data_IF_805848192838
#
_entry.id   IF_805848192838
#
_cell.length_a   1.000
_cell.length_b   1.000
_cell.length_c   1.000
_cell.angle_alpha   90.00
_cell.angle_beta   90.00
_cell.angle_gamma   90.00
#
_symmetry.space_group_name_H-M   'P 1'
#
loop_
_entity.id
_entity.type
_entity.pdbx_description
1 polymer ?
#
# COMPACT_ATOMS: atom_id res chain seq x y z
N UNK A 1 -9.42 -15.33 -51.02
CA UNK A 1 -7.77 -14.51 -50.76
C UNK A 1 -8.38 -13.04 -50.37
N UNK A 2 -7.92 -12.73 -49.40
CA UNK A 2 -8.26 -11.01 -49.01
C UNK A 2 -7.15 -11.25 -47.81
N UNK A 3 -5.68 -10.92 -47.92
CA UNK A 3 -5.08 -10.65 -47.18
C UNK A 3 -5.33 -9.08 -46.40
N UNK A 4 -5.92 -8.56 -45.89
CA UNK A 4 -6.06 -7.78 -45.05
C UNK A 4 -4.86 -7.07 -44.62
N UNK A 5 -4.41 -5.59 -44.97
CA UNK A 5 -3.26 -5.25 -45.57
C UNK A 5 -3.12 -4.37 -43.54
N UNK A 6 -2.68 -4.86 -42.59
CA UNK A 6 -2.11 -4.33 -41.67
C UNK A 6 -1.47 -2.97 -41.86
N UNK A 7 -1.96 -2.24 -41.20
CA UNK A 7 -1.60 -0.71 -41.31
C UNK A 7 0.03 -0.38 -41.14
N UNK A 8 1.42 0.13 -41.73
CA UNK A 8 2.67 0.03 -41.33
C UNK A 8 2.91 0.71 -39.46
N UNK A 9 2.11 1.08 -39.39
CA UNK A 9 2.03 2.12 -37.59
C UNK A 9 1.19 0.86 -36.94
N UNK A 10 0.73 0.06 -37.64
CA UNK A 10 0.75 -1.17 -36.15
C UNK A 10 2.02 -1.85 -36.21
N UNK A 11 2.53 -2.41 -37.06
CA UNK A 11 3.98 -2.98 -37.05
C UNK A 11 5.22 -2.22 -36.03
N UNK A 12 5.30 -0.84 -36.18
CA UNK A 12 6.16 -0.10 -35.94
C UNK A 12 5.96 -0.22 -34.24
N UNK A 13 4.68 0.08 -33.85
CA UNK A 13 4.56 0.59 -32.01
C UNK A 13 4.49 -0.82 -31.75
N UNK A 14 4.27 -1.98 -31.95
CA UNK A 14 4.21 -3.63 -31.59
C UNK A 14 5.54 -3.86 -31.52
N UNK A 15 6.80 -3.50 -32.56
CA UNK A 15 8.11 -3.67 -32.43
C UNK A 15 8.58 -2.89 -31.36
N UNK A 16 8.90 -1.72 -31.38
CA UNK A 16 9.18 -0.69 -29.82
C UNK A 16 8.86 -1.45 -28.51
N UNK A 17 7.72 -2.03 -28.24
CA UNK A 17 7.41 -2.64 -27.17
C UNK A 17 8.18 -3.91 -26.76
N UNK A 18 8.77 -4.73 -28.09
CA UNK A 18 9.24 -6.01 -27.55
C UNK A 18 11.09 -5.67 -27.63
N UNK A 19 11.34 -4.22 -27.92
CA UNK A 19 12.81 -4.03 -26.88
C UNK A 19 12.74 -3.64 -25.73
N UNK A 20 13.70 -3.52 -24.90
CA UNK A 20 14.09 -3.62 -23.41
C UNK A 20 13.33 -2.09 -22.94
N UNK A 21 13.93 -0.58 -24.54
CA UNK A 21 13.25 0.39 -23.63
C UNK A 21 11.33 0.81 -23.74
N UNK A 22 10.90 0.01 -24.29
CA UNK A 22 9.70 -0.46 -24.32
C UNK A 22 8.70 -1.14 -23.32
N UNK A 23 9.60 -2.17 -23.51
CA UNK A 23 9.12 -3.03 -21.65
C UNK A 23 9.50 -2.43 -20.59
N UNK A 24 10.41 -1.47 -20.57
CA UNK A 24 10.32 -0.61 -19.32
C UNK A 24 9.19 0.82 -19.22
N UNK A 25 9.05 0.85 -20.84
CA UNK A 25 8.28 2.19 -20.76
C UNK A 25 6.85 1.97 -20.48
N UNK A 26 5.98 0.59 -21.10
CA UNK A 26 5.18 -0.21 -20.49
C UNK A 26 4.95 -0.69 -19.20
N UNK A 27 5.95 -1.19 -18.52
CA UNK A 27 5.74 -1.46 -17.45
C UNK A 27 5.39 0.35 -16.25
N UNK A 28 6.25 1.02 -16.73
CA UNK A 28 6.38 2.23 -16.13
C UNK A 28 5.08 2.88 -15.99
N UNK A 29 4.87 3.06 -17.27
CA UNK A 29 3.27 3.17 -17.39
C UNK A 29 2.33 2.57 -16.72
N UNK A 30 2.28 1.05 -16.57
CA UNK A 30 1.36 0.10 -15.85
C UNK A 30 1.33 0.89 -14.43
N UNK A 31 2.60 0.74 -13.68
CA UNK A 31 2.68 1.47 -12.43
C UNK A 31 1.66 2.82 -12.30
N UNK A 32 1.48 3.56 -13.52
CA UNK A 32 1.35 5.21 -13.25
C UNK A 32 -0.20 5.03 -13.70
N UNK A 33 -0.53 3.89 -13.93
CA UNK A 33 -1.95 3.98 -14.52
C UNK A 33 -2.60 3.06 -13.28
N UNK A 34 -2.18 1.65 -13.27
CA UNK A 34 -3.07 1.56 -12.02
C UNK A 34 -2.81 1.86 -10.68
N UNK A 35 -1.61 2.99 -9.91
CA UNK A 35 -1.57 3.77 -9.13
C UNK A 35 -2.54 4.67 -9.08
N UNK A 36 -2.45 5.58 -9.95
CA UNK A 36 -3.46 6.60 -10.38
C UNK A 36 -4.79 6.76 -10.01
N UNK A 37 -5.43 5.43 -10.89
CA UNK A 37 -7.01 4.77 -10.86
C UNK A 37 -7.24 4.55 -9.54
N UNK A 38 -5.82 3.91 -8.73
CA UNK A 38 -6.22 3.71 -7.13
C UNK A 38 -5.81 4.66 -6.15
N UNK A 39 -5.63 5.56 -6.50
CA UNK A 39 -5.64 6.96 -5.70
C UNK A 39 -6.90 7.82 -5.99
N UNK A 40 -7.64 8.02 -7.24
CA UNK A 40 -8.55 8.33 -7.11
C UNK A 40 -9.66 8.03 -6.02
N UNK A 41 -9.67 6.57 -5.71
CA UNK A 41 -10.90 5.82 -4.94
C UNK A 41 -10.52 5.81 -3.46
N UNK A 42 -8.80 5.03 -3.19
CA UNK A 42 -8.59 4.25 -2.09
C UNK A 42 -8.70 5.34 -1.00
N UNK A 43 -8.07 6.82 -1.15
CA UNK A 43 -7.96 7.31 -0.28
C UNK A 43 -9.33 8.61 0.01
N UNK A 44 -10.30 8.73 -1.19
CA UNK A 44 -11.46 9.45 -0.62
C UNK A 44 -12.39 8.63 -0.71
N UNK A 45 -12.40 6.79 -0.01
CA UNK A 45 -13.41 6.19 -0.03
C UNK A 45 -14.36 6.60 1.63
N UNK A 46 -13.46 6.70 2.24
CA UNK A 46 -14.07 7.59 3.89
C UNK A 46 -14.82 8.08 3.59
N UNK A 47 -14.62 9.12 2.66
CA UNK A 47 -15.26 10.17 2.50
C UNK A 47 -16.70 9.63 1.61
N UNK A 48 -16.66 9.18 0.78
CA UNK A 48 -17.86 8.95 0.04
C UNK A 48 -18.75 7.96 0.86
N UNK A 49 -18.16 6.73 1.89
CA UNK A 49 -19.24 6.35 2.21
C UNK A 49 -19.68 6.96 3.41
N UNK A 50 -18.92 8.12 4.32
CA UNK A 50 -19.63 9.38 5.20
C UNK A 50 -20.91 9.96 4.42
N UNK A 51 -21.09 10.55 2.80
CA UNK A 51 -21.94 10.96 2.23
C UNK A 51 -23.17 10.12 2.04
N UNK A 52 -22.96 8.75 1.98
CA UNK A 52 -23.82 7.72 1.67
C UNK A 52 -24.11 7.56 3.28
N UNK A 53 -24.11 8.20 4.00
CA UNK A 53 -24.52 8.00 5.28
C UNK A 53 -24.22 6.46 6.20
N UNK A 54 -22.64 6.18 6.12
CA UNK A 54 -22.27 4.66 6.58
C UNK A 54 -21.57 5.32 8.02
N UNK A 55 -22.00 5.03 8.84
CA UNK A 55 -21.59 4.99 10.42
C UNK A 55 -20.00 4.82 10.34
N UNK A 56 -19.22 5.10 11.62
CA UNK A 56 -18.05 5.15 11.24
C UNK A 56 -17.33 3.84 11.88
N UNK A 57 -18.05 3.20 12.33
CA UNK A 57 -18.00 1.30 12.68
C UNK A 57 -18.00 0.96 11.37
N UNK A 58 -19.02 1.13 10.06
CA UNK A 58 -19.30 0.33 9.15
C UNK A 58 -18.26 0.76 8.37
N UNK A 59 -17.73 2.33 8.20
CA UNK A 59 -16.59 2.57 7.58
C UNK A 59 -15.40 1.78 8.00
N UNK A 60 -14.93 1.69 9.14
CA UNK A 60 -14.00 1.12 9.33
C UNK A 60 -14.35 -0.63 9.22
N UNK A 61 -15.09 -1.28 9.22
CA UNK A 61 -15.51 -2.41 8.49
C UNK A 61 -15.26 -2.52 7.36
N UNK A 62 -15.86 -2.12 6.47
CA UNK A 62 -15.39 -1.80 4.98
C UNK A 62 -14.33 -1.75 4.64
N UNK A 63 -13.32 -0.48 5.06
CA UNK A 63 -11.96 -0.20 4.58
C UNK A 63 -11.24 -0.98 5.22
N UNK A 64 -11.37 -2.24 6.34
CA UNK A 64 -10.63 -3.14 6.57
C UNK A 64 -10.73 -4.45 5.72
N UNK A 65 -11.65 -4.58 4.73
CA UNK A 65 -11.76 -5.57 3.85
C UNK A 65 -10.38 -5.77 2.90
N UNK A 66 -10.17 -4.70 2.41
CA UNK A 66 -8.63 -5.12 1.63
C UNK A 66 -7.49 -4.99 2.04
N UNK A 67 -7.57 -4.84 3.41
CA UNK A 67 -6.23 -5.52 4.60
C UNK A 67 -6.37 -7.01 4.90
N UNK A 68 -7.00 -7.63 5.04
CA UNK A 68 -7.58 -9.07 5.21
C UNK A 68 -7.41 -9.26 4.01
N UNK A 69 -8.12 -9.13 2.79
CA UNK A 69 -7.95 -9.71 1.68
C UNK A 69 -6.66 -9.92 0.63
N UNK A 70 -6.10 -8.98 1.11
CA UNK A 70 -4.97 -8.45 0.79
C UNK A 70 -3.47 -9.71 1.04
N UNK A 71 -4.31 -10.00 2.70
CA UNK A 71 -3.72 -11.03 3.48
C UNK A 71 -3.47 -12.33 2.63
N UNK A 72 -4.56 -12.93 1.90
CA UNK A 72 -4.82 -14.15 1.75
C UNK A 72 -4.61 -14.07 0.32
N UNK A 73 -4.90 -12.90 -0.39
CA UNK A 73 -4.40 -12.71 -1.97
C UNK A 73 -2.89 -13.21 -2.27
N UNK A 74 -2.27 -12.30 -1.43
CA UNK A 74 -0.74 -12.44 -1.87
C UNK A 74 -0.58 -13.72 -2.05
N UNK A 75 -0.90 -15.26 -1.64
CA UNK A 75 -0.70 -16.20 -1.35
C UNK A 75 -1.26 -16.91 -2.12
N UNK A 76 -2.26 -16.89 -2.46
CA UNK A 76 -3.44 -17.41 -3.60
C UNK A 76 -2.83 -16.89 -5.05
N UNK A 77 -3.10 -15.77 -5.16
CA UNK A 77 -2.60 -15.22 -6.40
C UNK A 77 -0.88 -15.25 -6.92
N UNK A 78 -0.03 -15.29 -5.70
CA UNK A 78 1.32 -15.71 -5.81
C UNK A 78 1.58 -17.25 -6.93
N UNK A 79 0.64 -18.16 -6.35
CA UNK A 79 0.69 -19.45 -6.29
C UNK A 79 -0.48 -19.51 -8.17
N UNK A 80 -1.09 -19.00 -8.41
CA UNK A 80 -2.30 -18.51 -9.34
C UNK A 80 -0.94 -18.47 -11.13
N UNK A 81 -0.69 -17.56 -10.67
CA UNK A 81 0.14 -16.54 -11.35
C UNK A 81 1.77 -17.41 -11.66
N UNK A 82 2.31 -18.30 -10.94
CA UNK A 82 3.17 -19.22 -11.18
C UNK A 82 2.67 -20.78 -11.53
N UNK A 83 1.52 -20.82 -11.46
CA UNK A 83 0.87 -21.82 -12.29
C UNK A 83 0.54 -22.05 -13.80
N UNK A 84 -0.13 -20.46 -13.71
CA UNK A 84 -1.09 -20.29 -14.99
C UNK A 84 -0.23 -19.67 -15.99
N UNK A 85 1.02 -19.21 -15.94
CA UNK A 85 2.35 -18.80 -16.52
C UNK A 85 1.22 -17.69 -17.94
N UNK A 86 -0.33 -17.35 -17.28
CA UNK A 86 -0.46 -16.22 -17.91
C UNK A 86 -0.58 -15.21 -17.76
N UNK A 87 -0.40 -13.97 -16.93
CA UNK A 87 -0.05 -13.00 -16.50
C UNK A 87 -1.05 -11.52 -17.13
N UNK A 88 -0.93 -11.69 -18.54
CA UNK A 88 -2.10 -10.69 -19.13
C UNK A 88 -3.36 -11.31 -19.41
N UNK A 89 -3.81 -12.60 -18.73
CA UNK A 89 -4.84 -12.74 -19.02
C UNK A 89 -5.58 -12.20 -17.80
N UNK A 90 -4.80 -12.90 -16.80
CA UNK A 90 -5.02 -12.18 -15.04
C UNK A 90 -5.36 -10.94 -14.72
N UNK A 91 -4.20 -10.37 -15.72
CA UNK A 91 -4.93 -9.01 -15.76
C UNK A 91 -5.91 -8.60 -16.10
N UNK A 92 -5.93 -9.04 -17.27
CA UNK A 92 -7.62 -8.44 -18.06
C UNK A 92 -8.57 -8.40 -17.33
N UNK A 93 -8.58 -9.94 -16.95
CA UNK A 93 -10.17 -10.51 -15.24
C UNK A 93 -10.32 -9.52 -14.58
N UNK A 94 -8.88 -9.16 -14.08
CA UNK A 94 -9.08 -8.60 -13.00
C UNK A 94 -9.52 -7.13 -13.03
N UNK A 95 -8.90 -6.55 -14.23
CA UNK A 95 -9.76 -5.24 -14.99
C UNK A 95 -10.65 -5.37 -15.29
N UNK A 96 -11.41 -6.15 -15.82
CA UNK A 96 -13.01 -5.86 -16.36
C UNK A 96 -13.66 -6.73 -15.37
N UNK A 97 -13.15 -6.73 -14.39
CA UNK A 97 -13.75 -7.38 -13.01
C UNK A 97 -13.83 -5.95 -12.19
N UNK A 98 -12.85 -5.68 -12.19
CA UNK A 98 -12.92 -4.23 -11.57
C UNK A 98 -13.70 -2.78 -12.15
N UNK A 99 -13.58 -2.83 -13.05
CA UNK A 99 -14.64 -1.53 -14.23
C UNK A 99 -16.04 -2.03 -13.76
N UNK A 100 -16.83 -3.67 -13.64
CA UNK A 100 -17.92 -3.86 -13.62
C UNK A 100 -18.39 -3.57 -12.01
N UNK A 101 -17.54 -4.03 -11.09
CA UNK A 101 -17.47 -3.52 -9.61
C UNK A 101 -17.75 -2.04 -9.45
N UNK A 102 -16.90 -1.08 -9.73
CA UNK A 102 -17.08 0.33 -9.70
C UNK A 102 -18.16 1.00 -10.58
N UNK A 103 -18.82 0.28 -11.70
CA UNK A 103 -20.15 0.61 -11.92
C UNK A 103 -21.40 0.70 -11.05
N UNK A 104 -20.77 -0.50 -10.35
CA UNK A 104 -22.19 -0.88 -9.09
C UNK A 104 -21.79 0.20 -7.79
N UNK A 105 -20.61 0.01 -7.63
CA UNK A 105 -19.94 0.96 -6.46
C UNK A 105 -21.27 1.96 -5.88
N UNK A 106 -21.40 2.80 -6.67
CA UNK A 106 -21.89 3.98 -6.55
C UNK A 106 -23.44 3.45 -6.49
N UNK A 107 -23.78 2.70 -6.71
CA UNK A 107 -25.50 2.54 -6.57
C UNK A 107 -25.94 2.06 -5.03
N UNK A 108 -24.55 1.09 -4.72
CA UNK A 108 -25.16 0.40 -3.17
C UNK A 108 -25.18 1.55 -1.98
N UNK A 109 -25.44 1.60 -1.68
CA UNK A 109 -25.68 2.99 -0.48
C UNK A 109 -25.97 2.47 1.11
N UNK A 110 -26.16 1.09 1.19
CA UNK A 110 -26.42 0.34 2.58
C UNK A 110 -25.05 -0.80 2.92
N UNK A 111 -25.08 -1.00 3.74
CA UNK A 111 -23.87 -1.68 4.56
C UNK A 111 -24.03 -3.07 3.61
N UNK A 112 -24.76 -3.62 4.07
CA UNK A 112 -25.34 -4.47 3.23
C UNK A 112 -25.00 -5.04 1.87
N UNK A 113 -25.53 -3.66 0.79
CA UNK A 113 -25.18 -3.62 -0.62
C UNK A 113 -23.81 -3.93 -0.54
N UNK A 114 -22.83 -2.65 0.17
CA UNK A 114 -21.07 -1.97 -0.15
C UNK A 114 -20.74 -3.73 0.51
N UNK A 115 -21.04 -4.13 1.52
CA UNK A 115 -20.10 -5.39 1.72
C UNK A 115 -19.45 -6.10 0.29
N UNK A 116 -20.80 -7.21 -0.12
CA UNK A 116 -20.20 -7.96 -1.09
C UNK A 116 -19.49 -6.95 -2.34
N UNK A 117 -19.38 -5.83 -2.60
CA UNK A 117 -18.99 -5.01 -3.62
C UNK A 117 -17.44 -4.29 -3.01
N UNK A 118 -17.36 -3.90 -2.15
CA UNK A 118 -16.45 -3.74 -1.00
C UNK A 118 -15.01 -4.81 -1.53
N UNK A 119 -15.78 -5.96 -0.92
CA UNK A 119 -15.27 -7.46 -0.90
C UNK A 119 -14.65 -7.88 -2.36
N UNK A 120 -15.85 -7.88 -3.42
CA UNK A 120 -15.23 -8.03 -4.65
C UNK A 120 -14.22 -7.36 -5.23
N UNK A 121 -13.92 -5.74 -4.98
CA UNK A 121 -13.51 -5.19 -5.29
C UNK A 121 -11.71 -5.35 -4.89
N UNK A 122 -12.17 -5.96 -3.48
CA UNK A 122 -10.67 -6.24 -2.75
C UNK A 122 -10.12 -7.49 -3.80
N UNK A 123 -11.26 -8.17 -4.02
CA UNK A 123 -10.25 -9.47 -4.32
C UNK A 123 -9.77 -9.53 -5.80
N UNK A 124 -10.26 -8.34 -6.36
CA UNK A 124 -9.96 -8.09 -7.90
C UNK A 124 -8.56 -7.23 -7.69
N UNK A 125 -8.51 -6.59 -6.62
CA UNK A 125 -7.46 -5.47 -6.95
C UNK A 125 -6.02 -5.67 -6.00
N UNK A 126 -6.38 -6.70 -5.63
CA UNK A 126 -5.25 -7.19 -4.60
C UNK A 126 -4.51 -8.04 -5.32
N UNK A 127 -4.92 -8.71 -6.29
CA UNK A 127 -3.62 -9.54 -6.83
C UNK A 127 -3.08 -8.39 -8.45
N UNK A 128 -3.47 -7.33 -8.76
CA UNK A 128 -2.67 -7.02 -10.00
C UNK A 128 -1.49 -6.24 -9.68
N UNK A 129 -1.34 -5.55 -7.94
CA UNK A 129 -0.18 -4.79 -7.96
C UNK A 129 1.44 -6.00 -7.82
N UNK A 130 1.26 -7.41 -7.01
CA UNK A 130 1.73 -8.34 -6.99
C UNK A 130 2.15 -8.66 -7.99
N UNK A 131 1.18 -9.20 -9.40
CA UNK A 131 1.42 -9.55 -10.41
C UNK A 131 2.26 -8.53 -11.81
N UNK A 132 1.92 -7.24 -10.80
CA UNK A 132 3.01 -6.22 -11.94
C UNK A 132 4.44 -6.44 -11.55
N UNK A 133 4.88 -6.17 -10.41
CA UNK A 133 5.96 -6.70 -9.27
C UNK A 133 6.88 -7.77 -10.34
N UNK A 134 6.41 -8.61 -10.05
CA UNK A 134 6.74 -10.07 -11.41
C UNK A 134 7.37 -9.99 -12.00
N UNK A 135 6.15 -9.31 -13.17
CA UNK A 135 5.90 -9.17 -14.94
C UNK A 135 7.35 -8.22 -14.50
N UNK A 136 7.24 -7.50 -13.86
CA UNK A 136 8.68 -6.47 -13.90
C UNK A 136 10.15 -6.96 -13.96
N UNK A 137 10.21 -7.82 -12.80
CA UNK A 137 11.13 -8.46 -12.40
C UNK A 137 11.79 -9.13 -13.41
N UNK A 138 10.50 -10.19 -13.96
CA UNK A 138 11.20 -11.38 -15.00
C UNK A 138 11.25 -10.34 -16.46
N UNK A 139 11.23 -9.13 -16.68
CA UNK A 139 11.40 -9.00 -18.18
C UNK A 139 12.37 -7.77 -17.91
N UNK A 140 13.37 -7.36 -17.01
CA UNK A 140 14.16 -6.78 -16.66
C UNK A 140 15.19 -7.46 -16.80
N UNK A 141 16.85 -7.30 -17.77
CA UNK A 141 17.59 -7.66 -17.69
C UNK A 141 18.98 -7.10 -16.36
N UNK A 142 18.16 -6.18 -15.81
CA UNK A 142 19.05 -5.33 -14.69
C UNK A 142 17.62 -5.62 -13.67
N UNK A 143 17.92 -6.45 -12.64
CA UNK A 143 16.70 -5.87 -11.45
C UNK A 143 17.03 -4.83 -11.18
N UNK A 144 18.01 -4.57 -10.70
CA UNK A 144 18.18 -2.83 -10.11
C UNK A 144 17.69 -1.39 -10.76
N UNK A 145 17.23 -2.01 -11.92
CA UNK A 145 16.09 -0.83 -12.58
C UNK A 145 14.69 -1.10 -11.82
N UNK A 146 14.60 -2.23 -10.80
CA UNK A 146 12.98 -2.47 -10.51
C UNK A 146 12.43 -0.60 -9.67
N UNK A 147 13.74 -0.61 -9.05
CA UNK A 147 12.74 1.04 -8.46
C UNK A 147 12.52 2.04 -9.12
N UNK A 148 13.27 2.25 -10.44
CA UNK A 148 13.05 3.29 -11.60
C UNK A 148 10.90 3.01 -11.79
N UNK A 149 11.25 1.93 -12.35
CA UNK A 149 9.49 1.47 -13.14
C UNK A 149 8.55 1.67 -11.70
N UNK A 150 8.87 0.89 -10.76
CA UNK A 150 8.08 1.67 -9.31
C UNK A 150 7.59 2.96 -9.23
N UNK A 151 8.33 3.98 -9.28
CA UNK A 151 8.38 5.24 -9.40
C UNK A 151 7.28 5.49 -10.25
N UNK A 152 6.61 5.01 -11.42
CA UNK A 152 5.54 5.22 -12.22
C UNK A 152 4.58 5.73 -10.53
N UNK A 153 4.23 4.77 -10.15
CA UNK A 153 3.06 4.55 -9.51
C UNK A 153 2.71 5.37 -8.37
N UNK A 154 4.28 5.77 -7.62
CA UNK A 154 4.26 6.78 -6.77
C UNK A 154 4.02 7.97 -7.15
N UNK A 155 4.28 8.56 -8.63
CA UNK A 155 3.99 10.01 -9.43
C UNK A 155 2.23 9.87 -9.84
N UNK A 156 1.64 8.54 -10.03
CA UNK A 156 0.33 8.81 -10.26
C UNK A 156 -0.11 8.48 -9.45
N UNK A 157 0.22 7.43 -7.78
CA UNK A 157 -1.00 7.69 -6.97
C UNK A 157 -0.40 9.75 -6.36
N UNK A 158 0.43 10.47 -6.46
CA UNK A 158 0.62 11.67 -5.76
C UNK A 158 -0.14 12.67 -6.62
N UNK A 159 -0.15 12.72 -8.23
CA UNK A 159 -0.66 13.20 -8.86
C UNK A 159 -2.26 13.33 -9.25
N UNK A 160 -2.81 12.06 -8.81
CA UNK A 160 -4.28 11.86 -9.03
C UNK A 160 -4.82 12.16 -8.05
N UNK A 161 -4.35 11.67 -6.81
CA UNK A 161 -5.07 12.30 -5.20
C UNK A 161 -5.25 14.13 -5.12
N UNK A 162 -4.24 14.71 -5.99
CA UNK A 162 -4.59 16.17 -5.88
C UNK A 162 -5.74 16.23 -6.75
N UNK A 163 -5.29 15.74 -8.03
CA UNK A 163 -5.82 15.98 -8.98
C UNK A 163 -7.87 15.73 -8.92
N UNK A 164 -7.97 14.51 -8.37
CA UNK A 164 -9.63 13.90 -7.96
C UNK A 164 -9.82 15.07 -6.84
N UNK A 165 -9.01 15.83 -6.04
CA UNK A 165 -9.72 16.61 -4.83
C UNK A 165 -10.24 17.67 -5.97
N UNK A 166 -9.06 18.07 -6.69
CA UNK A 166 -9.43 19.56 -7.67
C UNK A 166 -10.74 19.08 -8.09
N UNK A 167 -10.89 17.95 -9.07
CA UNK A 167 -12.68 18.17 -10.07
C UNK A 167 -13.56 18.34 -8.95
N UNK A 168 -12.72 17.39 -7.60
CA UNK A 168 -14.48 17.52 -6.76
C UNK A 168 -14.90 18.78 -5.71
N UNK A 169 -13.79 19.55 -6.01
CA UNK A 169 -14.00 21.10 -5.67
C UNK A 169 -14.28 22.37 -6.43
N UNK A 170 -13.81 22.00 -7.61
CA UNK A 170 -13.68 23.38 -8.29
C UNK A 170 -14.29 23.32 -9.88
N UNK A 171 -14.81 21.60 -9.85
CA UNK A 171 -15.78 21.61 -11.47
C UNK A 171 -17.23 21.26 -10.76
N UNK A 172 -17.49 20.95 -9.61
CA UNK A 172 -18.30 20.30 -8.84
C UNK A 172 -19.08 18.75 -9.25
N UNK A 173 -18.28 18.43 -9.07
CA UNK A 173 -18.59 17.01 -10.06
C UNK A 173 -19.04 15.64 -9.12
N UNK A 174 -18.76 16.20 -7.60
CA UNK A 174 -19.86 15.31 -6.48
C UNK A 174 -18.39 14.14 -6.39
N UNK A 175 -18.62 13.83 -5.00
CA UNK A 175 -17.59 12.60 -4.22
C UNK A 175 -17.44 11.32 -5.22
N UNK A 176 -18.74 11.35 -6.10
CA UNK A 176 -18.72 9.81 -6.97
C UNK A 176 -17.83 9.81 -8.14
N UNK A 177 -17.27 11.46 -8.51
CA UNK A 177 -16.38 11.38 -9.64
C UNK A 177 -15.21 10.01 -9.10
N UNK A 178 -14.49 9.90 -8.51
CA UNK A 178 -14.06 8.81 -7.52
C UNK A 178 -14.17 7.58 -8.62
N UNK A 179 -15.06 6.99 -8.54
CA UNK A 179 -15.42 5.71 -9.32
C UNK A 179 -15.22 5.67 -10.42
N UNK A 180 -15.39 7.18 -11.26
CA UNK A 180 -15.62 6.90 -12.82
C UNK A 180 -14.10 7.45 -13.51
N UNK A 181 -13.18 8.32 -12.95
CA UNK A 181 -12.27 8.04 -12.89
C UNK A 181 -10.84 7.02 -12.73
N UNK A 182 -11.26 6.09 -11.88
CA UNK A 182 -10.85 5.00 -11.64
C UNK A 182 -11.48 3.81 -12.87
N UNK A 183 -12.66 3.96 -13.26
CA UNK A 183 -12.83 3.01 -14.74
C UNK A 183 -12.38 3.46 -15.59
N UNK A 184 -12.17 4.87 -15.94
CA UNK A 184 -10.75 4.84 -17.00
C UNK A 184 -9.62 4.83 -16.80
N UNK A 185 -9.25 5.03 -15.63
CA UNK A 185 -7.79 4.14 -15.20
C UNK A 185 -7.46 2.79 -15.78
N UNK A 186 -8.75 2.08 -15.28
CA UNK A 186 -8.97 0.77 -15.27
C UNK A 186 -9.38 0.29 -16.71
N UNK A 187 -9.79 0.81 -17.66
CA UNK A 187 -9.85 1.09 -19.17
C UNK A 187 -8.22 1.42 -20.18
N UNK A 188 -8.23 2.09 -19.35
CA UNK A 188 -6.24 2.49 -19.85
C UNK A 188 -5.75 1.27 -19.61
N UNK A 189 -5.44 0.38 -18.34
CA UNK A 189 -4.44 -0.31 -17.74
C UNK A 189 -4.96 -1.34 -19.06
N UNK A 190 -6.68 -2.09 -18.93
CA UNK A 190 -7.35 -3.04 -19.90
C UNK A 190 -6.39 -2.78 -21.29
N UNK A 191 -6.32 -1.26 -22.24
CA UNK A 191 -5.41 -1.70 -23.15
C UNK A 191 -3.85 -1.95 -22.89
N UNK A 192 -3.25 -1.22 -22.13
CA UNK A 192 -1.90 -1.26 -21.64
C UNK A 192 -1.26 -2.50 -21.87
N UNK A 193 -2.29 -3.63 -21.53
CA UNK A 193 -2.18 -5.04 -21.25
C UNK A 193 -1.86 -5.90 -22.15
N UNK A 194 -2.24 -5.55 -23.32
CA UNK A 194 -1.68 -6.36 -24.87
C UNK A 194 -0.63 -5.28 -24.67
N UNK A 195 0.85 -4.38 -24.54
CA UNK A 195 1.90 -4.26 -24.72
C UNK A 195 2.98 -4.54 -23.45
N UNK A 196 2.08 -5.31 -22.76
CA UNK A 196 3.22 -5.86 -21.52
C UNK A 196 3.79 -6.76 -21.79
N UNK A 197 4.83 -7.21 -21.60
CA UNK A 197 5.89 -8.22 -21.45
C UNK A 197 4.91 -9.71 -21.27
N UNK A 198 5.39 -10.69 -21.61
CA UNK A 198 4.97 -12.18 -21.04
C UNK A 198 6.01 -12.44 -20.20
N UNK A 199 6.60 -12.66 -19.50
CA UNK A 199 7.38 -13.26 -18.08
C UNK A 199 7.55 -14.83 -19.19
N UNK A 200 9.17 -15.33 -19.37
CA UNK A 200 9.10 -16.62 -19.41
C UNK A 200 9.90 -16.16 -18.02
N UNK A 201 9.41 -16.94 -17.68
CA UNK A 201 9.41 -18.10 -15.80
C UNK A 201 10.21 -19.07 -16.14
N UNK A 202 11.62 -18.60 -15.62
CA UNK A 202 12.42 -20.21 -15.71
C UNK A 202 11.97 -21.09 -14.98
N UNK A 203 11.97 -22.67 -15.52
CA UNK A 203 11.24 -23.64 -15.33
C UNK A 203 12.06 -24.34 -13.31
N UNK A 204 13.05 -23.34 -13.57
CA UNK A 204 13.51 -23.37 -11.95
C UNK A 204 13.18 -22.39 -10.90
N UNK A 205 12.28 -21.93 -11.05
CA UNK A 205 11.27 -21.31 -9.95
C UNK A 205 10.12 -22.15 -9.33
N UNK A 206 10.60 -23.55 -9.64
CA UNK A 206 9.45 -24.43 -8.66
C UNK A 206 10.17 -24.22 -6.87
N UNK A 207 9.76 -23.63 -6.66
CA UNK A 207 10.03 -22.99 -5.01
C UNK A 207 10.60 -24.54 -4.55
N UNK A 208 12.17 -24.00 -4.00
CA UNK A 208 12.58 -25.34 -2.81
C UNK A 208 11.32 -25.63 -2.11
N UNK A 209 10.69 -26.52 -1.52
CA UNK A 209 10.22 -26.47 -0.61
C UNK A 209 9.82 -26.60 0.95
N UNK A 210 9.99 -25.08 1.14
CA UNK A 210 10.03 -23.96 2.19
C UNK A 210 9.39 -25.12 3.58
N UNK A 211 10.11 -25.44 4.14
CA UNK A 211 9.52 -26.95 5.16
C UNK A 211 9.07 -25.53 6.11
N UNK A 212 7.71 -25.73 6.76
CA UNK A 212 6.85 -25.44 7.00
C UNK A 212 7.36 -25.56 8.93
N UNK A 213 8.32 -26.28 8.99
CA UNK A 213 9.02 -26.46 10.27
C UNK A 213 9.91 -25.52 10.67
N UNK A 214 10.74 -25.28 9.60
CA UNK A 214 11.76 -24.23 9.89
C UNK A 214 10.99 -23.10 9.90
N UNK A 215 10.17 -22.70 9.31
CA UNK A 215 9.50 -21.60 9.23
C UNK A 215 9.08 -21.30 10.49
N UNK A 216 8.26 -22.61 11.12
CA UNK A 216 7.56 -22.47 12.74
C UNK A 216 8.31 -22.31 13.60
N UNK A 217 9.69 -22.68 13.53
CA UNK A 217 11.10 -22.06 14.31
C UNK A 217 11.41 -20.96 13.80
N UNK A 218 11.96 -20.20 12.77
CA UNK A 218 11.89 -18.77 12.46
C UNK A 218 10.88 -18.11 13.32
N UNK A 219 9.50 -18.09 12.76
CA UNK A 219 8.28 -17.09 13.76
C UNK A 219 8.40 -17.40 15.05
N UNK A 220 8.91 -18.42 15.53
CA UNK A 220 8.20 -18.54 16.90
C UNK A 220 9.82 -18.01 17.41
N UNK A 221 11.11 -17.42 17.24
CA UNK A 221 12.14 -17.00 17.68
C UNK A 221 11.47 -15.33 18.10
N UNK A 222 12.07 -15.06 19.32
CA UNK A 222 11.56 -13.76 20.01
C UNK A 222 12.14 -12.64 19.21
N UNK A 223 13.05 -12.64 18.34
CA UNK A 223 13.66 -11.52 17.58
C UNK A 223 12.11 -10.98 16.70
N UNK A 224 11.70 -12.57 16.37
CA UNK A 224 10.50 -12.10 14.82
C UNK A 224 9.36 -12.21 15.61
N UNK A 225 8.67 -12.65 16.55
CA UNK A 225 7.65 -12.07 17.66
C UNK A 225 7.51 -11.04 18.28
N UNK A 226 8.37 -10.58 18.22
CA UNK A 226 8.60 -9.44 18.46
C UNK A 226 8.79 -8.08 17.29
N UNK A 227 9.49 -8.15 16.34
CA UNK A 227 9.34 -7.50 14.92
C UNK A 227 7.99 -7.25 14.57
N UNK A 228 6.89 -8.79 14.79
CA UNK A 228 5.74 -8.76 14.32
C UNK A 228 4.57 -7.85 15.01
N UNK A 229 4.83 -8.02 16.68
CA UNK A 229 4.52 -7.19 17.34
C UNK A 229 4.22 -5.56 17.05
N UNK A 230 5.62 -5.52 17.01
CA UNK A 230 6.19 -3.87 16.20
C UNK A 230 5.11 -3.38 15.23
N UNK A 231 5.79 -4.16 14.39
CA UNK A 231 5.14 -3.59 13.15
C UNK A 231 3.21 -3.79 12.83
N UNK A 232 2.87 -4.43 14.09
CA UNK A 232 1.21 -4.50 14.14
C UNK A 232 0.80 -3.10 14.91
N UNK A 233 1.66 -2.84 15.58
CA UNK A 233 1.07 -2.33 16.65
C UNK A 233 1.14 -0.23 15.70
N UNK A 234 2.57 -0.70 14.85
CA UNK A 234 2.99 0.50 13.95
C UNK A 234 1.67 0.37 12.85
N UNK A 235 1.21 -0.75 12.65
CA UNK A 235 0.55 -0.27 11.39
C UNK A 235 -1.21 0.07 11.62
N UNK A 236 -1.61 -0.69 12.80
CA UNK A 236 -2.61 -0.36 13.44
C UNK A 236 -2.75 1.64 13.75
N UNK A 237 -1.77 2.52 14.35
CA UNK A 237 -1.75 3.51 14.35
C UNK A 237 -1.77 4.02 12.78
N UNK A 238 -0.95 3.61 11.52
CA UNK A 238 -0.49 4.19 10.53
C UNK A 238 -2.24 4.18 10.10
N UNK A 239 -3.13 3.19 10.11
CA UNK A 239 -4.40 2.94 9.44
C UNK A 239 -5.37 3.69 9.75
N UNK A 240 -5.16 4.39 11.03
CA UNK A 240 -5.91 5.55 11.46
C UNK A 240 -5.74 6.42 10.58
N UNK A 241 -4.98 6.98 10.10
CA UNK A 241 -4.15 7.92 9.15
C UNK A 241 -4.46 7.87 8.44
N UNK A 242 -4.17 6.85 7.29
CA UNK A 242 -4.84 6.09 5.84
C UNK A 242 -5.85 6.03 5.49
N UNK A 243 -7.10 5.89 6.46
CA UNK A 243 -8.82 5.60 5.85
C UNK A 243 -9.25 6.96 6.78
N UNK A 244 -8.94 7.65 7.93
CA UNK A 244 -9.48 8.76 8.57
C UNK A 244 -9.09 10.22 8.02
N UNK A 245 -8.06 10.39 8.00
CA UNK A 245 -7.23 11.33 7.04
C UNK A 245 -8.38 12.21 6.79
N UNK A 246 -9.06 11.63 5.66
CA UNK A 246 -9.82 12.92 4.59
C UNK A 246 -10.91 13.14 5.81
N UNK A 247 -11.77 12.51 5.84
CA UNK A 247 -12.43 12.84 7.23
C UNK A 247 -12.37 13.30 8.11
N UNK A 248 -11.15 13.67 8.67
CA UNK A 248 -10.91 14.26 9.62
C UNK A 248 -10.60 15.65 8.74
N UNK A 249 -9.98 16.13 7.86
CA UNK A 249 -9.85 17.12 7.22
C UNK A 249 -11.37 17.91 6.74
N UNK A 250 -12.45 17.03 6.53
CA UNK A 250 -13.83 17.22 6.36
C UNK A 250 -14.42 17.77 7.42
N UNK A 251 -14.05 17.12 8.78
CA UNK A 251 -14.21 17.45 9.68
C UNK A 251 -13.65 18.97 10.42
N UNK A 252 -12.50 19.10 9.79
CA UNK A 252 -12.32 20.68 10.03
C UNK A 252 -12.77 21.44 9.05
N UNK A 253 -13.50 21.19 8.34
CA UNK A 253 -13.99 22.37 7.13
C UNK A 253 -13.45 22.09 5.99
N UNK A 254 -11.65 21.30 5.81
CA UNK A 254 -11.02 21.26 4.86
C UNK A 254 -11.68 20.99 3.90
N UNK A 255 -10.86 21.14 2.26
CA UNK A 255 -11.50 20.83 0.83
C UNK A 255 -11.29 19.84 0.31
N UNK A 256 -11.48 18.99 -0.41
CA UNK A 256 -11.21 17.79 -1.14
C UNK A 256 -9.57 18.14 -2.02
N UNK A 257 -9.23 19.21 -2.14
CA UNK A 257 -8.01 19.59 -2.95
C UNK A 257 -7.22 19.53 -1.80
N UNK A 258 -7.38 20.12 -0.81
CA UNK A 258 -6.92 19.89 0.56
C UNK A 258 -6.27 18.58 1.19
N UNK A 259 -7.52 17.69 1.17
CA UNK A 259 -7.00 16.30 0.83
C UNK A 259 -6.12 15.72 0.35
N UNK A 260 -6.19 15.52 -1.11
CA UNK A 260 -5.02 15.37 -2.47
C UNK A 260 -3.69 15.98 -1.98
N UNK A 261 -3.49 17.54 -1.60
CA UNK A 261 -2.63 18.34 -1.43
C UNK A 261 -1.79 17.30 -0.20
N UNK A 262 -2.57 17.31 0.76
CA UNK A 262 -1.71 16.61 2.05
C UNK A 262 -1.73 15.01 1.49
N UNK A 263 -1.72 14.27 0.12
CA UNK A 263 -1.30 13.33 0.01
C UNK A 263 -0.10 12.92 -0.21
N UNK A 264 0.28 13.91 -1.32
CA UNK A 264 1.22 13.98 -2.18
C UNK A 264 1.83 15.14 -1.92
N UNK A 265 2.44 15.36 -0.40
CA UNK A 265 3.19 16.02 0.36
C UNK A 265 3.84 15.08 0.77
N UNK A 266 2.80 13.71 1.56
CA UNK A 266 3.73 12.86 2.55
C UNK A 266 4.32 12.13 1.32
N UNK A 267 4.87 11.88 0.02
CA UNK A 267 5.96 11.51 -1.05
C UNK A 267 7.09 12.13 -0.60
N UNK A 268 6.98 13.44 -0.61
CA UNK A 268 8.68 14.32 -0.02
C UNK A 268 9.40 13.34 1.06
N UNK A 269 8.76 13.58 2.37
CA UNK A 269 9.60 12.66 3.49
C UNK A 269 9.62 11.39 3.19
N UNK A 270 8.92 10.70 2.46
CA UNK A 270 9.08 9.26 2.04
C UNK A 270 9.88 9.13 0.99
N UNK A 271 10.33 9.85 -0.15
CA UNK A 271 11.58 10.53 -0.86
C UNK A 271 12.69 10.58 -0.44
N UNK A 272 12.92 11.97 0.57
CA UNK A 272 13.75 11.70 1.37
C UNK A 272 14.93 10.91 2.27
N UNK A 273 13.70 10.38 3.04
CA UNK A 273 14.05 9.28 3.81
C UNK A 273 14.68 8.06 3.54
N UNK A 274 14.18 7.60 2.12
CA UNK A 274 14.35 6.50 1.14
C UNK A 274 15.81 6.50 0.63
N UNK A 275 16.14 8.09 0.08
CA UNK A 275 17.66 8.47 -0.57
C UNK A 275 18.55 8.36 0.48
N UNK A 276 18.33 8.28 1.74
CA UNK A 276 19.16 8.45 2.93
C UNK A 276 18.75 7.23 3.21
N UNK A 277 18.73 6.20 3.38
CA UNK A 277 18.12 4.90 4.23
C UNK A 277 19.66 4.36 4.58
N UNK A 278 20.59 3.84 3.47
CA UNK A 278 22.17 3.29 3.75
C UNK A 278 22.42 4.11 4.68
N UNK A 279 22.51 5.30 4.74
CA UNK A 279 23.50 6.48 5.70
C UNK A 279 22.88 6.06 7.07
N UNK A 280 21.01 6.26 7.14
CA UNK A 280 20.81 5.96 8.24
C UNK A 280 20.79 4.85 8.98
N UNK A 281 20.56 3.63 7.98
CA UNK A 281 20.68 2.38 8.63
C UNK A 281 22.29 2.33 9.37
N UNK A 282 23.28 3.02 8.55
CA UNK A 282 24.86 2.11 8.93
C UNK A 282 24.96 3.29 9.92
N UNK A 283 24.42 4.44 10.65
CA UNK A 283 25.07 5.23 11.48
C UNK A 283 23.70 4.13 12.46
N UNK A 284 22.62 4.05 12.62
CA UNK A 284 21.67 3.94 13.70
C UNK A 284 21.68 2.52 13.76
N UNK A 285 21.28 1.40 12.86
CA UNK A 285 20.75 0.32 12.60
C UNK A 285 19.37 -0.02 12.50
N UNK A 286 18.84 -0.86 12.57
CA UNK A 286 17.47 -1.29 11.94
C UNK A 286 16.59 -1.08 13.33
N UNK A 287 17.04 -1.74 14.41
CA UNK A 287 16.33 -1.55 15.68
C UNK A 287 15.67 0.13 16.01
N UNK A 288 16.72 0.84 15.69
CA UNK A 288 16.67 2.28 15.98
C UNK A 288 16.14 3.06 14.83
N UNK A 289 15.95 2.31 13.44
CA UNK A 289 15.03 3.13 12.95
C UNK A 289 13.43 2.70 13.02
N UNK A 290 12.97 1.44 13.86
CA UNK A 290 12.04 1.02 14.10
C UNK A 290 11.59 2.41 15.00
N UNK A 291 12.32 2.31 16.01
CA UNK A 291 12.25 3.17 17.44
C UNK A 291 12.12 4.40 16.57
N UNK A 292 13.02 5.36 15.73
CA UNK A 292 12.37 6.59 15.46
C UNK A 292 10.55 6.79 14.79
N UNK A 293 10.80 5.33 13.57
CA UNK A 293 9.76 5.70 12.98
C UNK A 293 8.30 5.56 14.25
N UNK A 294 8.27 4.83 15.35
CA UNK A 294 7.14 5.46 16.45
C UNK A 294 7.20 6.32 16.71
N UNK A 295 8.31 6.91 17.19
CA UNK A 295 8.41 8.80 17.47
C UNK A 295 7.85 9.53 16.47
N UNK A 296 8.03 9.23 15.12
CA UNK A 296 7.52 10.13 14.30
C UNK A 296 5.98 9.81 13.72
N UNK A 297 6.02 8.89 14.45
CA UNK A 297 4.53 8.55 14.33
C UNK A 297 3.45 8.91 15.32
N UNK A 298 4.41 8.81 16.29
CA UNK A 298 3.18 9.57 17.74
C UNK A 298 3.56 11.27 17.32
N UNK A 299 4.24 11.49 17.03
CA UNK A 299 4.34 13.47 17.05
C UNK A 299 3.08 13.82 15.70
N UNK A 300 3.32 12.86 15.21
CA UNK A 300 2.41 12.71 13.28
C UNK A 300 0.76 12.49 13.79
N UNK A 301 0.50 11.67 15.08
CA UNK A 301 -0.97 11.32 15.49
C UNK A 301 -1.37 12.48 17.00
N UNK A 302 -0.01 13.16 16.98
CA UNK A 302 -0.24 14.58 18.35
C UNK A 302 -0.71 15.45 17.77
N UNK A 303 -0.55 15.66 16.72
CA UNK A 303 -0.66 17.04 15.65
C UNK A 303 -1.69 16.85 14.83
N UNK A 304 -2.38 16.09 14.43
CA UNK A 304 -3.47 15.44 13.74
C UNK A 304 -4.29 15.84 14.94
N UNK A 305 -3.94 15.48 16.27
CA UNK A 305 -5.02 15.46 17.15
C UNK A 305 -5.49 16.70 18.12
N UNK A 306 -4.37 18.08 17.37
CA UNK A 306 -4.44 18.93 18.04
C UNK A 306 -4.47 20.52 17.00
N UNK A 307 -4.47 19.95 15.90
CA UNK A 307 -4.85 20.63 15.00
C UNK A 307 -6.08 21.01 15.09
N UNK A 308 -6.39 22.90 14.80
CA UNK A 308 -7.91 23.31 14.29
C UNK A 308 -7.80 23.65 12.87
N UNK A 309 -7.11 24.01 12.54
CA UNK A 309 -6.69 24.59 11.50
C UNK A 309 -6.09 23.72 10.21
N UNK A 310 -7.30 23.33 9.43
CA UNK A 310 -7.33 22.13 8.04
C UNK A 310 -5.90 22.63 7.21
N UNK A 311 -5.65 23.99 6.83
CA UNK A 311 -4.90 23.87 5.95
C UNK A 311 -3.12 23.53 6.87
N UNK A 312 -3.06 23.29 7.76
CA UNK A 312 -1.82 22.56 8.81
C UNK A 312 -1.40 21.19 8.15
N UNK A 313 -2.32 20.57 7.87
CA UNK A 313 -2.17 19.07 8.09
C UNK A 313 -1.57 18.65 6.58
N UNK A 314 -1.45 19.47 5.51
CA UNK A 314 -0.66 18.86 4.69
C UNK A 314 0.81 19.41 4.77
N UNK A 315 1.15 19.78 5.79
CA UNK A 315 3.03 20.72 6.62
C UNK A 315 3.21 19.02 7.22
N UNK A 316 2.22 18.41 8.11
CA UNK A 316 2.44 17.42 9.19
C UNK A 316 2.34 16.11 7.98
N UNK A 317 1.84 15.66 6.85
CA UNK A 317 2.23 14.95 5.90
C UNK A 317 3.51 14.60 5.63
N UNK A 318 4.27 15.19 5.88
CA UNK A 318 5.82 14.97 5.45
C UNK A 318 6.24 13.98 6.85
N UNK A 319 5.98 14.15 7.87
CA UNK A 319 5.87 13.07 8.78
C UNK A 319 5.36 11.44 8.67
N UNK A 320 4.12 11.41 8.03
CA UNK A 320 3.57 10.35 6.95
C UNK A 320 4.63 9.63 6.39
N UNK A 321 5.35 10.42 5.66
CA UNK A 321 5.89 9.63 4.51
C UNK A 321 7.42 9.35 4.98
N UNK A 322 8.08 10.16 6.21
CA UNK A 322 9.21 10.10 7.12
C UNK A 322 8.80 8.81 7.46
N UNK A 323 8.10 8.66 8.20
CA UNK A 323 7.31 7.50 9.30
C UNK A 323 7.58 6.24 8.24
N UNK A 324 6.70 5.86 7.51
CA UNK A 324 6.83 4.94 6.51
C UNK A 324 8.02 4.66 5.67
N UNK A 325 8.81 5.40 5.57
CA UNK A 325 10.25 4.84 4.68
C UNK A 325 11.05 4.31 5.93
N UNK A 326 11.34 5.28 7.17
CA UNK A 326 11.96 4.71 8.48
C UNK A 326 11.31 3.47 8.82
N UNK A 327 9.72 2.63 8.95
CA UNK A 327 9.43 1.45 9.50
C UNK A 327 10.10 0.47 8.33
N UNK A 328 10.00 0.69 6.77
CA UNK A 328 10.28 0.13 5.79
C UNK A 328 11.21 -0.21 6.19
N UNK A 329 12.55 0.36 6.06
CA UNK A 329 13.55 0.17 5.91
C UNK A 329 14.48 -0.40 6.67
N UNK A 330 14.01 0.05 8.40
CA UNK A 330 14.36 -1.12 9.35
C UNK A 330 13.21 -2.03 9.53
N UNK A 331 12.89 -2.59 9.46
CA UNK A 331 11.74 -3.85 9.18
C UNK A 331 12.56 -4.77 8.06
N UNK A 332 12.32 -4.15 7.22
CA UNK A 332 13.40 -4.79 5.82
C UNK A 332 14.81 -5.39 6.23
N UNK A 333 15.39 -4.46 6.51
CA UNK A 333 16.58 -4.38 7.11
C UNK A 333 16.97 -5.27 8.33
N UNK A 334 15.95 -5.37 9.27
CA UNK A 334 16.03 -6.71 10.49
C UNK A 334 15.11 -7.88 9.67
N UNK A 335 14.49 -8.32 8.87
CA UNK A 335 14.32 -9.39 8.70
C UNK A 335 15.21 -9.90 7.56
N UNK A 336 16.17 -9.31 6.66
CA UNK A 336 17.41 -9.47 5.83
C UNK A 336 18.21 -9.97 6.43
N UNK A 337 18.69 -9.57 8.05
CA UNK A 337 19.72 -9.81 9.28
C UNK A 337 19.37 -11.21 9.78
N UNK A 338 18.49 -11.64 9.85
CA UNK A 338 17.77 -12.44 11.30
C UNK A 338 17.64 -13.54 10.50
N UNK A 339 16.57 -13.38 9.28
CA UNK A 339 16.31 -14.87 8.31
C UNK A 339 17.42 -15.76 7.52
N UNK A 340 16.74 -16.72 8.29
CA UNK A 340 17.75 -18.17 7.29
C UNK A 340 17.39 -17.51 5.25
N UNK A 341 18.83 -17.82 5.66
CA UNK A 341 19.04 -17.35 3.53
C UNK A 341 17.86 -17.89 2.52
N UNK A 342 17.84 -19.02 3.30
CA UNK A 342 16.47 -20.13 2.62
C UNK A 342 15.19 -19.41 2.87
N UNK A 343 14.99 -18.79 3.78
CA UNK A 343 13.60 -18.38 4.05
C UNK A 343 13.02 -16.90 4.00
N UNK A 344 14.47 -16.04 3.05
CA UNK A 344 14.69 -14.63 3.71
C UNK A 344 13.42 -14.03 2.85
N UNK A 345 13.02 -14.69 1.11
CA UNK A 345 11.86 -14.30 0.51
C UNK A 345 10.38 -14.50 1.12
N UNK A 346 9.91 -15.56 1.92
CA UNK A 346 9.01 -15.90 2.93
C UNK A 346 8.98 -14.86 4.21
N UNK A 347 10.15 -14.50 4.97
CA UNK A 347 10.22 -13.96 5.65
C UNK A 347 9.68 -12.13 5.57
N UNK A 348 9.94 -12.15 4.42
CA UNK A 348 9.87 -10.29 3.82
C UNK A 348 8.52 -10.52 3.61
N UNK A 349 7.92 -11.36 2.72
CA UNK A 349 6.55 -11.56 2.71
C UNK A 349 5.36 -11.43 3.56
N UNK A 350 5.76 -11.95 4.68
CA UNK A 350 5.18 -12.38 6.07
C UNK A 350 5.13 -10.93 6.48
N UNK A 351 6.55 -10.58 7.02
CA UNK A 351 7.05 -8.96 7.34
C UNK A 351 5.72 -7.95 6.65
N UNK A 352 5.06 -8.31 5.56
CA UNK A 352 4.57 -7.41 4.47
C UNK A 352 2.73 -7.57 4.92
N UNK A 353 2.52 -8.74 4.71
CA UNK A 353 1.33 -9.18 5.26
C UNK A 353 1.06 -8.88 6.87
N UNK A 354 2.16 -8.95 7.65
CA UNK A 354 1.88 -8.89 8.96
C UNK A 354 1.41 -7.73 8.89
N UNK A 355 2.24 -6.73 8.14
CA UNK A 355 1.68 -5.10 8.63
C UNK A 355 0.69 -4.18 7.79
N UNK A 356 0.57 -4.93 6.55
CA UNK A 356 -0.49 -4.07 5.83
C UNK A 356 -1.99 -5.46 6.33
N UNK A 357 -1.72 -6.61 6.75
CA UNK A 357 -3.14 -7.06 6.65
C UNK A 357 -3.58 -7.17 7.65
N UNK A 358 -2.71 -7.64 8.88
CA UNK A 358 -3.29 -7.37 10.50
C UNK A 358 -3.12 -6.26 10.85
N UNK A 359 -1.88 -5.56 10.56
CA UNK A 359 -1.81 -3.83 11.29
C UNK A 359 -3.30 -3.21 11.14
N UNK A 360 -2.69 -3.12 9.74
CA UNK A 360 -3.79 -2.49 8.71
C UNK A 360 -5.24 -2.77 8.71
N UNK A 361 -5.63 -3.63 8.77
CA UNK A 361 -7.22 -4.50 8.88
C UNK A 361 -7.52 -3.97 10.41
N UNK A 362 -6.71 -4.54 11.48
CA UNK A 362 -6.90 -4.13 12.55
C UNK A 362 -7.23 -2.50 12.86
N UNK A 363 -6.51 -2.14 12.40
CA UNK A 363 -6.50 -0.45 12.79
C UNK A 363 -7.53 -0.11 12.12
N UNK A 364 -8.04 0.00 11.04
CA UNK A 364 -9.43 0.25 10.60
C UNK A 364 -10.39 0.16 11.09
N UNK A 365 -10.32 -1.42 11.79
CA UNK A 365 -11.22 -1.53 12.40
C UNK A 365 -11.82 -0.61 14.16
N UNK A 366 -10.55 -0.90 14.18
CA UNK A 366 -10.27 -0.16 15.82
C UNK A 366 -10.56 1.56 15.53
N UNK A 367 -9.95 1.99 14.62
CA UNK A 367 -10.68 3.51 14.13
C UNK A 367 -11.41 3.80 14.14
N UNK A 368 -12.37 2.96 13.24
CA UNK A 368 -13.81 3.03 12.76
C UNK A 368 -14.49 3.04 14.06
N UNK A 369 -14.37 2.35 15.37
CA UNK A 369 -15.33 2.67 16.21
C UNK A 369 -14.90 3.72 17.14
N UNK A 370 -13.44 4.27 16.87
CA UNK A 370 -12.94 5.27 17.60
C UNK A 370 -14.07 6.40 17.54
N UNK A 371 -14.04 6.53 15.91
CA UNK A 371 -14.28 7.78 15.30
C UNK A 371 -15.63 7.67 15.48
N UNK A 372 -16.72 6.98 15.47
CA UNK A 372 -18.08 6.89 15.58
C UNK A 372 -18.35 7.26 17.04
N UNK A 373 -17.51 6.59 18.09
CA UNK A 373 -18.09 7.12 19.35
C UNK A 373 -17.36 8.35 20.09
N UNK A 374 -16.27 9.18 19.66
CA UNK A 374 -15.46 10.24 20.17
C UNK A 374 -14.91 11.10 18.75
N UNK A 375 -15.21 10.77 17.50
CA UNK A 375 -14.65 11.79 16.10
C UNK A 375 -12.89 11.21 16.17
N UNK A 376 -12.94 12.30 15.36
CA UNK A 376 -11.39 11.92 14.72
C UNK A 376 -10.39 12.66 15.68
N UNK A 377 -10.27 13.18 16.10
CA UNK A 377 -9.52 14.21 17.11
C UNK A 377 -8.90 13.08 18.32
N UNK A 378 -10.18 12.65 18.78
CA UNK A 378 -10.33 11.93 20.35
C UNK A 378 -9.79 10.60 19.37
N UNK A 379 -10.18 9.91 18.14
CA UNK A 379 -9.36 8.41 17.69
C UNK A 379 -7.73 9.09 17.97
N UNK A 380 -7.42 10.06 17.03
CA UNK A 380 -5.86 10.27 17.09
C UNK A 380 -5.33 10.49 18.47
N UNK A 381 -5.76 10.96 19.54
CA UNK A 381 -4.88 10.70 20.79
C UNK A 381 -5.11 9.33 21.14
N UNK A 382 -6.21 8.45 21.27
CA UNK A 382 -5.75 7.25 21.61
C UNK A 382 -5.01 6.40 21.26
N UNK A 383 -4.81 6.83 19.65
CA UNK A 383 -3.57 6.12 18.71
C UNK A 383 -2.36 6.46 19.47
N UNK A 384 -2.31 7.85 19.46
CA UNK A 384 -1.09 7.70 20.35
C UNK A 384 -0.82 7.36 21.76
N UNK A 385 -1.35 7.22 22.27
CA UNK A 385 -1.16 5.87 23.45
C UNK A 385 -1.11 4.84 23.09
N UNK A 386 -1.49 4.00 22.26
CA UNK A 386 -1.20 2.95 21.59
C UNK A 386 -0.21 2.57 20.81
N UNK A 387 0.70 3.86 20.51
CA UNK A 387 2.10 4.07 19.47
C UNK A 387 3.25 4.00 20.81
N UNK A 388 2.79 4.97 21.74
CA UNK A 388 3.88 4.96 22.61
C UNK A 388 3.90 3.50 23.29
N UNK A 389 2.71 2.77 23.60
CA UNK A 389 3.14 1.41 24.07
C UNK A 389 4.07 0.17 23.67
N UNK A 390 4.09 0.97 21.98
CA UNK A 390 4.69 0.20 20.95
C UNK A 390 6.21 0.59 21.34
N UNK A 391 6.19 1.99 21.10
CA UNK A 391 7.52 2.52 21.56
C UNK A 391 8.24 1.91 22.51
N UNK A 392 7.59 2.04 23.90
CA UNK A 392 7.92 1.57 25.27
C UNK A 392 8.28 -0.02 25.04
N UNK A 393 7.65 -0.81 24.61
CA UNK A 393 7.73 -1.99 24.61
C UNK A 393 9.34 -2.18 23.29
N UNK A 394 9.41 -1.41 22.21
CA UNK A 394 10.33 -1.66 21.43
C UNK A 394 11.92 -1.35 22.34
N UNK A 395 11.86 -0.13 22.95
CA UNK A 395 13.30 0.67 23.57
C UNK A 395 12.89 -0.54 25.24
N UNK A 396 12.43 -1.88 25.45
CA UNK A 396 12.65 -2.52 26.72
C UNK A 396 13.23 -3.50 26.08
N UNK A 397 12.76 -3.95 24.63
CA UNK A 397 13.63 -4.74 23.86
C UNK A 397 14.94 -4.42 23.20
N UNK A 398 15.62 -3.14 23.18
CA UNK A 398 16.55 -3.03 23.07
C UNK A 398 17.78 -3.01 23.80
N UNK A 399 17.10 -2.58 25.18
CA UNK A 399 17.64 -2.83 26.18
C UNK A 399 18.14 -4.20 26.68
N UNK A 400 17.04 -5.24 26.37
CA UNK A 400 17.56 -6.62 26.56
C UNK A 400 18.68 -7.33 25.84
N UNK A 401 18.46 -6.88 24.45
CA UNK A 401 19.39 -7.18 23.05
C UNK A 401 20.43 -6.99 23.67
N UNK A 402 20.85 -5.45 24.28
CA UNK A 402 21.86 -4.94 24.90
C UNK A 402 22.90 -5.69 25.92
N UNK A 403 21.98 -6.09 26.53
CA UNK A 403 22.40 -6.51 28.29
C UNK A 403 22.65 -7.99 27.85
N UNK A 404 22.37 -8.75 27.01
CA UNK A 404 22.87 -10.30 26.53
C UNK A 404 23.82 -10.25 25.66
N UNK A 405 23.91 -8.77 24.77
CA UNK A 405 25.15 -8.88 24.26
C UNK A 405 26.27 -8.79 25.14
N UNK A 406 26.42 -7.80 25.52
CA UNK A 406 27.52 -7.45 26.78
C UNK A 406 27.91 -8.24 27.77
N UNK A 407 26.59 -9.00 27.87
CA UNK A 407 27.10 -10.26 28.81
C UNK A 407 27.98 -11.86 28.15
N UNK A 408 27.80 -12.00 26.92
CA UNK A 408 28.51 -12.71 25.82
C UNK A 408 29.57 -11.97 25.53
N UNK A 409 30.19 -10.59 25.98
CA UNK A 409 31.31 -10.36 25.33
C UNK A 409 32.38 -9.92 26.94
N UNK A 410 31.60 -10.17 27.89
CA UNK A 410 32.42 -9.94 29.04
C UNK A 410 32.36 -11.59 30.12
#
# INVERSE_FOLDING_TARGET
MNRMNSSPRHSRLTAFFQTQKGKQASLWLAFFIFWAGSAAVIPYIGVYLESVRIPGRQIGQLTSIPYFVALISSVVFGFLSDVSKRNKLLFRICTIGLIAVLFVYPRARTYSALFPVVLLYSILHAPVNPILDQTSLAALENPGLYGKLRVGGSIGWGIMALVTGFLIDNLGLGISVIFYLNIFFMALFFFLTAFLPEPELPEQAQGENVSLKKLGKMLLQPGFLLLFLLIIIWGIGESSIQNFLFLHIKQLGGSSTLMGTALSISLVGEIVVFSFADKIHSKFGELRMILLAFVVLILWLAMLSLVKNPNLIPLFQIFGGTGFALIQSGSVAYVNRKAPAELGTTAQALRGGVYAGLGGGVGALLSGILYEFSGSTAMYRTMVFVQLGGLVLGVLIAMRERRIRNARQA
#
